data_IF_394956666006
#
_entry.id   IF_394956666006
#
_cell.length_a   1.000
_cell.length_b   1.000
_cell.length_c   1.000
_cell.angle_alpha   90.00
_cell.angle_beta   90.00
_cell.angle_gamma   90.00
#
_symmetry.space_group_name_H-M   'P 1'
#
loop_
_entity.id
_entity.type
_entity.pdbx_description
1 polymer ?
#
# COMPACT_ATOMS: atom_id res chain seq x y z
N UNK A 1 8.87 -38.60 -3.68
CA UNK A 1 8.91 -37.59 -3.04
C UNK A 1 8.84 -38.12 -1.64
N UNK A 2 8.84 -36.83 -0.69
CA UNK A 2 8.40 -37.28 0.60
C UNK A 2 7.00 -36.16 0.66
N UNK A 3 6.08 -36.76 1.54
CA UNK A 3 4.91 -36.18 1.48
C UNK A 3 4.79 -34.99 2.70
N UNK A 4 4.72 -33.78 2.30
CA UNK A 4 4.92 -32.88 3.54
C UNK A 4 3.29 -32.42 4.03
N UNK A 5 3.36 -32.73 5.42
CA UNK A 5 2.07 -32.66 6.07
C UNK A 5 2.02 -31.04 6.38
N UNK A 6 1.28 -30.75 6.06
CA UNK A 6 0.82 -28.62 6.39
C UNK A 6 0.17 -28.72 7.28
N UNK A 7 0.13 -28.26 8.51
CA UNK A 7 -0.57 -28.20 9.83
C UNK A 7 -1.78 -27.03 9.46
N UNK A 8 -1.02 -26.02 9.07
CA UNK A 8 -1.41 -24.34 8.66
C UNK A 8 -1.77 -24.22 7.42
N UNK A 9 -2.45 -23.36 6.91
CA UNK A 9 -1.96 -22.71 5.73
C UNK A 9 -3.64 -21.63 6.19
N UNK A 10 -2.57 -20.17 6.13
CA UNK A 10 -2.93 -18.58 5.51
C UNK A 10 -3.39 -18.24 4.19
N UNK A 11 -4.48 -17.77 4.48
CA UNK A 11 -5.02 -17.11 3.10
C UNK A 11 -5.55 -15.75 3.24
N UNK A 12 -4.79 -15.39 2.21
CA UNK A 12 -4.92 -13.43 1.85
C UNK A 12 -6.34 -13.45 1.72
N UNK A 13 -7.54 -12.73 1.43
CA UNK A 13 -8.20 -12.31 1.24
C UNK A 13 -8.36 -11.86 -0.41
N UNK A 14 -8.02 -10.01 -0.25
CA UNK A 14 -8.15 -9.78 -1.39
C UNK A 14 -7.06 -9.82 -2.58
N UNK A 15 -7.86 -9.91 -3.54
CA UNK A 15 -6.80 -10.34 -4.67
C UNK A 15 -6.34 -12.01 -4.87
N UNK A 16 -6.51 -12.75 -3.75
CA UNK A 16 -6.23 -14.17 -3.10
C UNK A 16 -7.38 -14.96 -3.06
N UNK A 17 -8.59 -14.79 -2.36
CA UNK A 17 -9.78 -15.69 -2.20
C UNK A 17 -10.56 -14.48 -2.74
N UNK A 18 -10.86 -13.37 -2.60
CA UNK A 18 -11.46 -12.12 -3.12
C UNK A 18 -10.90 -11.73 -4.67
N UNK A 19 -11.33 -12.07 -5.92
CA UNK A 19 -10.82 -11.36 -6.78
C UNK A 19 -10.69 -9.93 -6.97
N UNK A 20 -10.25 -9.57 -7.60
CA UNK A 20 -9.93 -7.61 -6.86
C UNK A 20 -9.41 -7.38 -8.42
N UNK A 21 -10.43 -6.39 -9.37
CA UNK A 21 -9.64 -5.75 -10.68
C UNK A 21 -8.85 -4.48 -9.82
N UNK A 22 -7.44 -5.12 -9.78
CA UNK A 22 -6.74 -4.29 -9.14
C UNK A 22 -6.45 -2.72 -9.90
N UNK A 23 -6.42 -2.81 -11.26
CA UNK A 23 -6.13 -1.52 -11.99
C UNK A 23 -7.35 -0.52 -11.81
N UNK A 24 -8.98 -1.23 -11.51
CA UNK A 24 -10.22 -0.44 -11.06
C UNK A 24 -9.64 -0.05 -9.89
N UNK A 25 -9.67 -0.63 -8.67
CA UNK A 25 -9.45 -0.11 -7.60
C UNK A 25 -8.48 0.59 -7.09
N UNK A 26 -6.95 0.64 -7.74
CA UNK A 26 -5.95 1.78 -7.48
C UNK A 26 -6.66 2.97 -7.94
N UNK A 27 -6.70 2.71 -9.46
CA UNK A 27 -7.33 4.16 -10.03
C UNK A 27 -8.37 4.76 -8.99
N UNK A 28 -9.54 3.99 -8.28
CA UNK A 28 -10.64 4.75 -7.40
C UNK A 28 -9.64 5.27 -6.13
N UNK A 29 -9.29 4.52 -5.48
CA UNK A 29 -8.34 4.77 -4.20
C UNK A 29 -7.69 5.81 -4.29
N UNK A 30 -6.62 5.98 -5.86
CA UNK A 30 -5.63 6.93 -5.98
C UNK A 30 -6.62 8.92 -5.99
N UNK A 31 -7.46 8.41 -7.22
CA UNK A 31 -8.69 9.52 -7.15
C UNK A 31 -9.35 9.89 -5.71
N UNK A 32 -9.62 9.14 -5.18
CA UNK A 32 -10.76 9.62 -3.29
C UNK A 32 -9.65 10.19 -2.49
N UNK A 33 -8.32 9.83 -2.66
CA UNK A 33 -7.04 9.67 -1.61
C UNK A 33 -7.26 11.45 -2.05
N UNK A 34 -6.90 11.25 -3.23
CA UNK A 34 -6.28 13.07 -3.89
C UNK A 34 -7.44 14.00 -3.30
N UNK A 35 -8.51 13.69 -3.55
CA UNK A 35 -9.43 14.47 -3.27
C UNK A 35 -9.69 15.02 -2.02
N UNK A 36 -9.70 13.87 -0.75
CA UNK A 36 -9.77 14.16 0.15
C UNK A 36 -8.50 15.19 0.78
N UNK A 37 -7.32 14.79 0.31
CA UNK A 37 -5.89 15.49 0.36
C UNK A 37 -5.96 17.16 0.25
N UNK A 38 -6.78 17.38 -0.70
CA UNK A 38 -7.58 18.61 -1.45
C UNK A 38 -7.86 19.57 -0.58
N UNK A 39 -9.19 18.48 -0.01
CA UNK A 39 -10.53 18.71 1.28
C UNK A 39 -9.46 19.62 2.69
N UNK A 40 -8.74 19.13 2.95
CA UNK A 40 -7.05 19.10 4.33
C UNK A 40 -6.75 20.55 3.89
N UNK A 41 -6.59 21.17 2.76
CA UNK A 41 -5.46 21.59 2.21
C UNK A 41 -4.09 21.73 1.63
N UNK A 42 -3.91 19.88 1.55
CA UNK A 42 -2.82 19.36 0.85
C UNK A 42 -2.73 19.75 -0.67
N UNK A 43 -1.73 19.75 -1.12
CA UNK A 43 -1.16 19.78 -2.38
C UNK A 43 -1.27 18.34 -2.79
N UNK A 44 -2.22 17.46 -3.51
CA UNK A 44 -2.94 16.62 -4.38
C UNK A 44 -1.80 15.76 -5.23
N UNK A 45 -0.74 16.73 -5.97
CA UNK A 45 0.17 16.10 -6.26
C UNK A 45 1.75 15.79 -5.34
N UNK A 46 1.75 16.17 -3.93
CA UNK A 46 2.95 15.81 -3.24
C UNK A 46 2.17 14.98 -2.41
N UNK A 47 1.19 14.89 -1.81
CA UNK A 47 0.45 13.53 -1.60
C UNK A 47 0.71 12.56 -2.07
N UNK A 48 -0.06 12.86 -3.42
CA UNK A 48 0.07 11.38 -4.09
C UNK A 48 1.78 10.68 -5.14
N UNK A 49 2.37 11.59 -4.79
CA UNK A 49 3.83 11.16 -4.67
C UNK A 49 4.15 10.50 -3.40
N UNK A 50 3.87 11.04 -2.63
CA UNK A 50 4.10 10.50 -0.98
C UNK A 50 3.69 9.05 -0.69
N UNK A 51 2.39 8.88 -1.21
CA UNK A 51 1.53 7.79 -1.52
C UNK A 51 2.25 6.76 -1.96
N UNK A 52 2.92 6.90 -3.57
CA UNK A 52 3.36 5.98 -4.42
C UNK A 52 4.68 5.74 -3.71
N UNK A 53 5.40 6.36 -3.39
CA UNK A 53 7.06 6.33 -2.61
C UNK A 53 6.47 5.67 -1.12
N UNK A 54 5.65 5.55 -0.26
CA UNK A 54 5.37 4.52 1.03
C UNK A 54 5.25 3.69 0.11
N UNK A 55 4.15 3.29 -0.56
CA UNK A 55 3.78 1.66 -1.16
C UNK A 55 4.72 0.74 -1.69
N UNK A 56 5.72 1.75 -2.21
CA UNK A 56 6.77 1.37 -2.90
C UNK A 56 8.28 0.90 -2.09
N UNK A 57 8.24 1.66 -0.74
CA UNK A 57 9.05 1.04 0.52
C UNK A 57 8.35 -0.16 0.95
N UNK A 58 6.95 -0.48 1.00
CA UNK A 58 6.57 -1.67 2.01
C UNK A 58 6.57 -2.82 0.68
N UNK A 59 6.96 -2.64 -0.44
CA UNK A 59 6.68 -3.66 -1.77
C UNK A 59 8.37 -3.82 -1.13
N UNK A 60 9.64 -2.94 -1.24
CA UNK A 60 10.79 -3.50 -1.16
C UNK A 60 11.37 -3.72 0.09
N UNK A 61 10.48 -4.13 1.13
CA UNK A 61 10.55 -4.42 2.59
C UNK A 61 11.56 -5.67 2.44
N UNK A 62 11.85 -5.76 3.49
CA UNK A 62 13.34 -7.35 3.55
C UNK A 62 13.06 -7.29 5.04
N UNK A 63 11.99 -7.15 5.46
CA UNK A 63 11.03 -7.27 7.06
C UNK A 63 12.31 -6.95 8.31
N UNK A 64 12.66 -6.01 7.93
CA UNK A 64 13.66 -5.65 9.19
C UNK A 64 12.77 -4.30 9.87
N UNK A 65 12.05 -3.87 9.66
CA UNK A 65 10.60 -3.14 10.15
C UNK A 65 9.80 -3.32 9.95
N UNK A 66 8.91 -2.79 10.04
CA UNK A 66 6.80 -2.50 9.70
C UNK A 66 6.85 -1.85 8.72
N UNK A 67 5.85 -2.72 7.84
CA UNK A 67 5.25 -1.76 6.23
C UNK A 67 4.55 -0.48 6.79
N UNK A 68 4.18 -0.27 8.13
CA UNK A 68 3.90 1.05 8.31
C UNK A 68 4.82 1.91 8.97
N UNK A 69 6.09 1.48 9.39
CA UNK A 69 7.19 2.79 9.75
C UNK A 69 7.80 2.95 8.59
N UNK A 70 7.89 2.31 7.56
CA UNK A 70 8.24 2.25 6.36
C UNK A 70 7.80 3.58 5.06
N UNK A 71 6.40 3.31 5.08
CA UNK A 71 5.17 3.69 4.59
C UNK A 71 5.31 5.56 5.30
N UNK A 72 5.00 5.16 6.71
CA UNK A 72 5.28 6.56 7.36
C UNK A 72 6.43 7.71 7.16
N UNK A 73 7.48 7.06 6.95
CA UNK A 73 9.11 7.41 6.98
C UNK A 73 9.12 8.30 5.53
N UNK A 74 8.82 6.88 4.55
CA UNK A 74 8.91 7.40 2.58
C UNK A 74 7.48 8.43 2.50
N UNK A 75 6.47 8.14 2.82
CA UNK A 75 5.39 9.25 2.68
C UNK A 75 5.73 10.84 2.85
N UNK A 76 6.08 10.75 4.70
CA UNK A 76 6.21 12.54 4.95
C UNK A 76 7.58 13.04 4.45
N UNK A 77 8.45 12.27 4.04
CA UNK A 77 9.89 12.65 3.79
C UNK A 77 9.35 13.64 1.97
N UNK A 78 8.72 12.67 1.60
CA UNK A 78 8.40 13.12 -0.32
C UNK A 78 7.39 14.32 0.15
N UNK A 79 5.78 13.86 0.47
CA UNK A 79 5.14 14.74 0.33
C UNK A 79 4.59 16.01 1.13
N UNK A 80 5.80 16.07 2.40
CA UNK A 80 5.70 17.04 3.02
C UNK A 80 4.67 17.37 4.36
N UNK A 81 3.74 15.95 4.44
CA UNK A 81 2.66 15.60 5.22
C UNK A 81 2.87 14.58 6.13
#
# INVERSE_FOLDING_TARGET
MQSRTFTTILFDLDGTLLPLDQQAFMHQYFDLFGRYCHFLGYSVDQALKGLEAGLGAMFASDGTSTNKERFDRHFAAVSGI
#
